data_IF_318569562522
#
_entry.id   IF_318569562522
#
_cell.length_a   1.000
_cell.length_b   1.000
_cell.length_c   1.000
_cell.angle_alpha   90.00
_cell.angle_beta   90.00
_cell.angle_gamma   90.00
#
_symmetry.space_group_name_H-M   'P 1'
#
loop_
_entity.id
_entity.type
_entity.pdbx_description
1 polymer ?
#
# COMPACT_ATOMS: atom_id res chain seq x y z
N UNK A 1 13.79 -3.62 1.23
CA UNK A 1 13.36 -3.13 2.08
C UNK A 1 12.13 -4.58 3.36
N UNK A 2 12.27 -4.02 4.45
CA UNK A 2 11.09 -4.86 5.53
C UNK A 2 9.62 -4.79 5.67
N UNK A 3 9.26 -5.70 5.47
CA UNK A 3 8.19 -4.99 6.01
C UNK A 3 7.09 -5.14 6.97
N UNK A 4 6.89 -4.18 7.43
CA UNK A 4 5.60 -3.76 8.90
C UNK A 4 4.87 -5.04 9.11
N UNK A 5 4.93 -5.60 10.53
CA UNK A 5 4.63 -6.98 11.55
C UNK A 5 3.06 -6.52 10.98
N UNK A 6 2.25 -5.23 10.52
CA UNK A 6 0.78 -6.02 10.58
C UNK A 6 0.67 -5.84 9.18
N UNK A 7 1.61 -5.51 8.38
CA UNK A 7 1.41 -5.78 6.55
C UNK A 7 1.53 -7.31 6.13
N UNK A 8 2.67 -7.58 7.05
CA UNK A 8 2.75 -8.90 7.00
C UNK A 8 1.32 -10.23 7.43
N UNK A 9 1.34 -10.05 8.58
CA UNK A 9 -0.32 -10.64 8.88
C UNK A 9 -1.38 -10.42 7.89
N UNK A 10 -1.31 -9.06 7.34
CA UNK A 10 -2.23 -8.93 6.03
C UNK A 10 -2.54 -9.69 4.83
N UNK A 11 -1.02 -10.02 4.30
CA UNK A 11 -0.65 -10.89 3.48
C UNK A 11 -0.72 -12.19 3.78
N UNK A 12 -0.98 -12.73 5.11
CA UNK A 12 -1.12 -14.03 4.94
C UNK A 12 -2.38 -13.76 5.58
N UNK A 13 -3.13 -12.98 5.43
CA UNK A 13 -4.64 -13.09 5.34
C UNK A 13 -5.42 -13.16 6.39
N UNK A 14 -4.52 -12.93 7.85
CA UNK A 14 -5.18 -12.77 9.52
C UNK A 14 -5.97 -11.66 9.42
N UNK A 15 -6.19 -10.84 8.52
CA UNK A 15 -7.41 -9.75 8.77
C UNK A 15 -8.27 -9.69 7.52
N UNK A 16 -8.17 -11.04 7.03
CA UNK A 16 -9.28 -11.77 5.83
C UNK A 16 -8.91 -11.34 4.31
N UNK A 17 -9.87 -11.70 3.54
CA UNK A 17 -9.42 -11.89 2.05
C UNK A 17 -8.98 -10.56 1.73
N UNK A 18 -10.28 -9.49 1.77
CA UNK A 18 -9.91 -7.98 0.93
C UNK A 18 -9.26 -7.41 1.88
N UNK A 19 -8.25 -7.55 2.88
CA UNK A 19 -7.07 -6.99 3.26
C UNK A 19 -6.29 -7.44 3.12
N UNK A 20 -5.60 -8.80 2.53
CA UNK A 20 -5.36 -9.84 1.99
C UNK A 20 -4.51 -8.93 0.70
N UNK A 21 -5.75 -9.15 -0.11
CA UNK A 21 -5.58 -8.44 -1.52
C UNK A 21 -4.86 -7.17 -1.62
N UNK A 22 -5.20 -6.08 -0.95
CA UNK A 22 -4.93 -4.71 -0.56
C UNK A 22 -3.19 -4.76 -0.47
N UNK A 23 -2.82 -5.57 0.80
CA UNK A 23 -1.67 -6.12 1.25
C UNK A 23 -0.69 -6.41 -0.10
N UNK A 24 -1.34 -6.95 -0.84
CA UNK A 24 -0.74 -8.07 -2.23
C UNK A 24 -0.32 -6.48 -3.23
N UNK A 25 -1.58 -5.73 -3.29
CA UNK A 25 -0.88 -4.89 -4.31
C UNK A 25 -0.11 -3.48 -3.51
N UNK A 26 -0.12 -3.44 -2.87
CA UNK A 26 0.67 -2.90 -2.15
C UNK A 26 2.41 -3.01 -1.90
N UNK A 27 2.72 -3.88 -1.49
CA UNK A 27 3.66 -4.82 -1.72
C UNK A 27 4.38 -5.07 -3.45
N UNK A 28 3.54 -5.31 -4.46
CA UNK A 28 3.75 -5.46 -5.45
C UNK A 28 3.93 -3.55 -6.42
N UNK A 29 3.64 -3.25 -5.89
CA UNK A 29 4.03 -1.64 -6.21
C UNK A 29 5.25 -1.25 -5.61
N UNK A 30 5.21 -0.99 -4.41
CA UNK A 30 6.56 -0.52 -3.52
C UNK A 30 7.76 -1.39 -4.40
N UNK A 31 7.65 -3.13 -4.60
CA UNK A 31 8.55 -3.55 -5.24
C UNK A 31 8.98 -2.56 -6.93
N UNK A 32 7.77 -2.44 -7.38
CA UNK A 32 8.20 -1.79 -8.66
C UNK A 32 8.59 -0.35 -9.02
N UNK A 33 8.05 0.32 -7.64
CA UNK A 33 8.68 1.35 -7.12
C UNK A 33 10.23 1.44 -7.08
N UNK A 34 10.95 0.74 -6.82
CA UNK A 34 12.53 0.18 -5.56
C UNK A 34 12.05 1.12 -4.65
N UNK A 35 11.23 1.04 -3.72
CA UNK A 35 10.51 1.77 -2.50
C UNK A 35 11.71 0.96 -1.27
N UNK A 36 12.11 1.95 -1.28
CA UNK A 36 13.01 1.54 0.67
C UNK A 36 12.48 1.17 1.34
N UNK A 37 11.55 1.60 1.73
CA UNK A 37 10.55 1.58 3.36
C UNK A 37 9.04 1.88 3.09
N UNK A 38 8.44 1.25 4.17
CA UNK A 38 6.99 1.74 4.08
C UNK A 38 7.06 2.49 5.21
N UNK A 39 5.91 3.24 5.28
CA UNK A 39 5.96 4.06 5.98
C UNK A 39 4.07 4.37 6.39
N UNK A 40 3.95 4.47 8.15
CA UNK A 40 2.15 4.13 8.13
C UNK A 40 1.92 5.33 8.33
N UNK A 41 0.38 5.50 8.05
CA UNK A 41 -0.44 6.51 8.11
C UNK A 41 -1.47 6.46 8.82
N UNK A 42 -1.75 7.22 10.14
CA UNK A 42 -2.86 6.85 10.58
C UNK A 42 -4.59 7.64 9.78
N UNK A 43 -3.91 8.00 8.84
CA UNK A 43 -5.47 8.88 8.17
C UNK A 43 -4.78 8.87 6.23
N UNK A 44 -5.61 8.40 5.68
CA UNK A 44 -5.53 8.17 4.53
C UNK A 44 -6.73 8.54 3.91
N UNK A 45 -7.08 10.11 3.68
CA UNK A 45 -7.84 10.95 3.37
C UNK A 45 -7.34 10.54 1.42
N UNK A 46 -8.37 9.05 1.04
CA UNK A 46 -7.60 9.64 -0.52
C UNK A 46 -8.80 10.45 -1.00
N UNK A 47 -8.87 11.47 -1.49
CA UNK A 47 -8.89 12.98 -2.12
C UNK A 47 -9.63 12.37 -3.25
N UNK A 48 -10.14 11.55 -4.01
CA UNK A 48 -11.22 10.75 -5.16
C UNK A 48 -9.63 10.96 -6.19
N UNK A 49 -8.45 10.51 -6.17
CA UNK A 49 -7.57 10.26 -6.75
C UNK A 49 -7.77 8.82 -7.17
N UNK A 50 -8.12 8.42 -8.21
CA UNK A 50 -8.08 6.87 -8.73
C UNK A 50 -6.63 6.54 -8.96
N UNK A 51 -6.39 5.43 -8.29
CA UNK A 51 -5.30 4.68 -8.56
C UNK A 51 -4.41 4.49 -10.36
N UNK A 52 -5.49 4.41 -11.26
CA UNK A 52 -5.80 4.08 -12.32
C UNK A 52 -5.76 5.56 -13.46
N UNK A 53 -6.15 6.63 -12.67
CA UNK A 53 -5.83 7.67 -13.76
C UNK A 53 -4.91 8.64 -13.89
N UNK A 54 -3.88 7.91 -12.76
CA UNK A 54 -2.26 8.80 -12.95
C UNK A 54 -2.46 10.16 -12.01
N UNK A 55 -3.49 10.98 -11.45
CA UNK A 55 -3.06 11.82 -10.45
C UNK A 55 -2.26 12.17 -9.83
N UNK A 56 -2.28 13.65 -9.29
CA UNK A 56 -1.19 14.04 -8.93
C UNK A 56 -0.61 13.56 -7.45
N UNK A 57 -1.96 13.23 -6.85
CA UNK A 57 -1.56 12.66 -5.63
C UNK A 57 -0.77 11.56 -5.43
N UNK A 58 -0.78 10.81 -7.06
CA UNK A 58 -0.41 9.75 -6.75
C UNK A 58 1.83 9.64 -6.71
N UNK A 59 1.26 10.96 -7.41
CA UNK A 59 3.16 11.52 -7.32
C UNK A 59 3.97 11.86 -5.74
N UNK A 60 2.50 12.21 -5.14
CA UNK A 60 3.40 12.94 -3.57
C UNK A 60 2.91 11.83 -2.72
N UNK A 61 2.30 10.69 -2.85
CA UNK A 61 1.55 9.45 -2.45
C UNK A 61 3.41 8.58 -2.21
N UNK A 62 3.64 8.54 -3.50
CA UNK A 62 4.93 7.28 -3.35
C UNK A 62 6.30 8.41 -3.18
#
# INVERSE_FOLDING_TARGET
MQLPKRLSEQLEGKEGPTRQKAARLVVDLARVAKAESFVEVDHAHVSGVSVITGGHGLRTFL
#
